data_IF_410894446198
#
_entry.id   IF_410894446198
#
_cell.length_a   1.000
_cell.length_b   1.000
_cell.length_c   1.000
_cell.angle_alpha   90.00
_cell.angle_beta   90.00
_cell.angle_gamma   90.00
#
_symmetry.space_group_name_H-M   'P 1'
#
loop_
_entity.id
_entity.type
_entity.pdbx_description
1 polymer ?
#
# COMPACT_ATOMS: atom_id res chain seq x y z
N UNK A 1 -10.43 -4.13 23.68
CA UNK A 1 -9.30 -4.73 24.33
C UNK A 1 -8.93 -6.40 24.04
N UNK A 2 -7.87 -7.38 24.06
CA UNK A 2 -8.09 -8.56 23.97
C UNK A 2 -9.10 -9.49 24.68
N UNK A 3 -9.85 -10.63 24.12
CA UNK A 3 -10.93 -10.97 24.78
C UNK A 3 -12.17 -10.14 24.45
N UNK A 4 -12.60 -8.84 24.00
CA UNK A 4 -14.00 -8.12 23.79
C UNK A 4 -13.92 -9.24 22.42
N UNK A 5 -15.67 -8.66 22.13
CA UNK A 5 -16.80 -9.38 21.19
C UNK A 5 -16.81 -8.13 20.28
N UNK A 6 -16.25 -8.24 18.91
CA UNK A 6 -16.86 -7.42 18.07
C UNK A 6 -17.37 -8.33 17.12
N UNK A 7 -18.79 -7.17 16.43
CA UNK A 7 -19.53 -7.57 15.45
C UNK A 7 -18.77 -7.55 13.96
N UNK A 8 -18.82 -9.01 13.30
CA UNK A 8 -18.25 -9.31 12.35
C UNK A 8 -19.84 -8.84 11.01
N UNK A 9 -19.69 -8.14 9.96
CA UNK A 9 -20.65 -8.49 9.20
C UNK A 9 -20.10 -9.97 7.96
N UNK A 10 -21.33 -10.16 7.98
CA UNK A 10 -20.67 -11.56 6.95
C UNK A 10 -20.15 -11.32 5.60
N UNK A 11 -20.93 -10.18 5.16
CA UNK A 11 -20.50 -9.61 3.69
C UNK A 11 -19.25 -8.78 3.85
N UNK A 12 -17.96 -9.10 3.14
CA UNK A 12 -16.63 -8.41 3.11
C UNK A 12 -16.85 -7.78 1.83
N UNK A 13 -16.38 -6.18 2.39
CA UNK A 13 -16.48 -5.12 1.39
C UNK A 13 -15.15 -4.27 1.60
N UNK A 14 -14.90 -3.74 0.25
CA UNK A 14 -13.69 -3.12 0.24
C UNK A 14 -12.82 -3.30 -1.13
N UNK A 15 -12.00 -2.41 -1.59
CA UNK A 15 -11.38 -2.77 -2.79
C UNK A 15 -9.83 -3.59 -2.73
N UNK A 16 -9.10 -3.38 -1.53
CA UNK A 16 -7.88 -3.55 -1.25
C UNK A 16 -7.87 -4.82 -1.24
N UNK A 17 -8.00 -5.80 -2.42
CA UNK A 17 -8.09 -7.03 -2.67
C UNK A 17 -6.52 -7.45 -3.68
N UNK A 18 -5.82 -7.96 -3.93
CA UNK A 18 -5.40 -8.15 -4.95
C UNK A 18 -6.15 -9.36 -6.71
N UNK A 19 -7.21 -9.23 -6.14
CA UNK A 19 -7.98 -10.07 -7.14
C UNK A 19 -8.57 -8.72 -7.89
N UNK A 20 -8.67 -7.26 -7.43
CA UNK A 20 -9.06 -6.00 -8.13
C UNK A 20 -7.95 -5.54 -9.31
N UNK A 21 -6.89 -6.32 -9.29
CA UNK A 21 -5.77 -5.48 -9.72
C UNK A 21 -5.38 -6.73 -10.75
N UNK A 22 -5.26 -6.09 -11.98
CA UNK A 22 -4.46 -7.42 -13.09
C UNK A 22 -3.09 -7.94 -13.07
N UNK A 23 -2.84 -8.77 -13.38
CA UNK A 23 -1.61 -9.23 -13.27
C UNK A 23 -0.24 -8.19 -13.61
N UNK A 24 0.62 -8.39 -13.13
CA UNK A 24 2.22 -7.72 -13.39
C UNK A 24 3.48 -7.54 -12.46
N UNK A 25 4.71 -7.45 -12.75
CA UNK A 25 5.89 -7.30 -12.08
C UNK A 25 6.05 -7.09 -10.61
N UNK A 26 5.39 -5.60 -10.72
CA UNK A 26 5.25 -4.91 -9.29
C UNK A 26 4.29 -4.95 -8.50
N UNK A 27 4.28 -5.22 -7.01
CA UNK A 27 2.70 -4.08 -6.77
C UNK A 27 3.63 -3.58 -5.63
N UNK A 28 2.94 -1.86 -5.91
CA UNK A 28 3.49 -1.59 -5.12
C UNK A 28 1.88 -0.63 -3.95
N UNK A 29 2.37 -0.89 -2.55
CA UNK A 29 1.51 -0.70 -1.08
C UNK A 29 1.85 0.39 -0.64
N UNK A 30 0.80 1.30 -1.07
CA UNK A 30 1.29 2.79 -0.57
C UNK A 30 0.42 2.94 0.44
N UNK A 31 0.76 3.55 1.78
CA UNK A 31 0.05 3.74 3.17
C UNK A 31 0.62 4.73 3.64
N UNK A 32 -0.42 5.41 4.57
CA UNK A 32 -0.03 6.70 5.36
C UNK A 32 -0.90 6.27 6.88
N UNK A 33 -0.09 6.05 7.73
CA UNK A 33 -0.75 6.51 9.50
C UNK A 33 -1.63 4.98 9.40
N UNK A 34 -2.88 4.64 9.94
CA UNK A 34 -3.36 3.85 9.96
C UNK A 34 -3.81 2.80 8.48
N UNK A 35 -3.75 3.14 7.66
CA UNK A 35 -3.34 2.62 6.21
C UNK A 35 -2.77 1.74 6.00
N UNK A 36 -2.08 1.37 6.83
CA UNK A 36 -1.56 0.59 7.06
C UNK A 36 -1.61 -0.79 6.48
N UNK A 37 -2.51 -1.13 7.72
CA UNK A 37 -3.38 -2.14 8.47
C UNK A 37 -3.32 -3.54 7.13
N UNK A 38 -4.46 -2.69 6.84
CA UNK A 38 -5.07 -4.13 5.21
C UNK A 38 -3.64 -4.69 4.62
N UNK A 39 -2.63 -3.56 4.52
CA UNK A 39 -1.24 -4.43 3.70
C UNK A 39 -0.88 -5.31 4.28
N UNK A 40 -1.11 -5.58 5.79
CA UNK A 40 -0.86 -6.04 6.76
C UNK A 40 -1.16 -7.65 6.24
N UNK A 41 -2.47 -7.68 5.67
CA UNK A 41 -2.41 -8.93 5.65
C UNK A 41 -1.94 -9.87 4.21
N UNK A 42 -2.35 -8.62 2.91
CA UNK A 42 -1.68 -8.97 2.05
C UNK A 42 -0.15 -9.16 1.62
N UNK A 43 0.48 -8.61 2.53
CA UNK A 43 1.90 -8.50 2.21
C UNK A 43 2.37 -10.48 3.07
N UNK A 44 1.38 -10.77 3.92
CA UNK A 44 1.64 -12.41 4.59
C UNK A 44 1.00 -13.39 3.71
N UNK A 45 0.12 -12.95 3.04
CA UNK A 45 -0.61 -13.57 2.01
C UNK A 45 0.45 -14.61 0.96
N UNK A 46 0.79 -15.81 1.06
CA UNK A 46 1.60 -16.63 -0.25
C UNK A 46 1.12 -16.55 -1.00
N UNK A 47 -0.36 -16.22 -1.87
CA UNK A 47 -0.90 -15.96 -3.07
C UNK A 47 -0.43 -14.68 -3.97
N UNK A 48 0.17 -13.30 -3.32
CA UNK A 48 0.51 -12.21 -3.65
C UNK A 48 1.56 -11.93 -3.94
N UNK A 49 2.85 -13.37 -4.22
CA UNK A 49 4.18 -13.32 -4.27
C UNK A 49 3.78 -14.55 -5.40
N UNK A 50 2.65 -15.07 -5.61
CA UNK A 50 2.33 -16.10 -6.82
C UNK A 50 2.06 -15.29 -7.52
N UNK A 51 1.69 -14.32 -7.47
CA UNK A 51 0.63 -12.94 -8.49
C UNK A 51 1.87 -12.06 -8.51
N UNK A 52 2.85 -11.47 -7.86
CA UNK A 52 3.38 -10.68 -8.10
C UNK A 52 4.97 -10.62 -7.87
N UNK A 53 6.20 -10.37 -8.66
CA UNK A 53 7.62 -10.84 -8.60
C UNK A 53 8.23 -9.89 -7.43
N UNK A 54 7.14 -8.55 -7.31
CA UNK A 54 8.41 -7.93 -6.42
C UNK A 54 7.23 -7.16 -6.12
N UNK A 55 6.94 -7.24 -4.24
CA UNK A 55 6.22 -6.55 -3.33
C UNK A 55 7.16 -5.49 -2.93
N UNK A 56 6.18 -3.99 -2.92
CA UNK A 56 6.99 -2.64 -2.63
C UNK A 56 6.10 -2.17 -1.48
N UNK A 57 6.20 -2.17 0.12
CA UNK A 57 5.36 -1.52 0.82
C UNK A 57 6.29 -0.09 1.53
N UNK A 58 5.02 0.88 1.17
CA UNK A 58 5.50 2.09 1.57
C UNK A 58 5.06 2.56 2.66
N UNK A 59 5.38 2.99 3.82
CA UNK A 59 4.68 3.51 4.71
C UNK A 59 5.02 5.26 5.67
N UNK A 60 4.28 6.02 5.33
CA UNK A 60 4.46 7.29 5.28
C UNK A 60 3.74 8.02 6.94
N UNK A 61 4.18 7.97 7.56
CA UNK A 61 3.89 8.34 9.20
C UNK A 61 4.22 9.66 9.20
N UNK A 62 4.23 10.66 10.46
CA UNK A 62 4.10 12.26 10.58
C UNK A 62 6.11 11.73 11.65
N UNK A 63 5.86 10.89 12.29
CA UNK A 63 7.09 10.50 13.39
C UNK A 63 7.76 8.79 13.08
N UNK A 64 8.89 9.05 13.19
CA UNK A 64 9.41 7.17 13.54
C UNK A 64 8.56 6.66 15.08
N UNK A 65 8.07 7.06 15.57
CA UNK A 65 7.38 6.42 17.08
C UNK A 65 5.94 6.15 16.40
N UNK A 66 5.37 6.68 14.99
CA UNK A 66 3.91 6.36 14.61
C UNK A 66 4.46 4.86 13.46
N UNK A 67 5.30 4.64 13.21
CA UNK A 67 5.82 3.11 12.30
C UNK A 67 5.72 1.89 13.20
N UNK A 68 5.15 1.25 12.89
CA UNK A 68 4.36 0.34 13.84
C UNK A 68 3.97 -0.76 12.89
N UNK A 69 4.21 -2.28 12.96
CA UNK A 69 4.55 -3.77 13.10
C UNK A 69 5.67 -3.90 11.94
N UNK A 70 6.68 -3.34 12.42
CA UNK A 70 7.96 -3.15 11.77
C UNK A 70 9.15 -4.71 11.97
N UNK A 71 8.29 -5.30 13.24
CA UNK A 71 8.86 -6.52 13.54
C UNK A 71 8.33 -7.56 12.45
N UNK A 72 7.25 -7.03 12.32
CA UNK A 72 6.28 -8.27 11.04
C UNK A 72 6.77 -8.22 9.97
N UNK A 73 6.79 -7.00 9.95
CA UNK A 73 7.56 -6.56 8.15
C UNK A 73 8.75 -7.45 7.99
N UNK A 74 9.80 -7.27 9.07
CA UNK A 74 11.17 -7.77 9.10
C UNK A 74 11.06 -9.28 8.34
N UNK A 75 10.10 -10.00 9.79
CA UNK A 75 9.46 -11.62 9.55
C UNK A 75 9.47 -11.93 7.82
N UNK A 76 8.27 -10.90 7.75
CA UNK A 76 7.98 -11.01 6.14
C UNK A 76 9.15 -11.24 5.08
N UNK A 77 10.17 -10.16 5.45
CA UNK A 77 11.42 -9.83 4.59
C UNK A 77 12.14 -11.09 4.43
N UNK A 78 12.13 -11.94 5.60
CA UNK A 78 12.57 -13.08 5.72
C UNK A 78 12.56 -14.55 4.83
N UNK A 79 11.15 -13.88 4.65
CA UNK A 79 10.68 -15.28 3.78
C UNK A 79 10.27 -15.15 2.37
N UNK A 80 9.89 -13.67 2.11
CA UNK A 80 9.19 -13.47 0.98
C UNK A 80 9.84 -11.99 0.34
N UNK A 81 9.98 -12.00 -0.94
CA UNK A 81 11.00 -10.74 -1.71
C UNK A 81 9.95 -9.20 -1.38
N UNK A 82 9.71 -8.86 -0.07
CA UNK A 82 9.23 -7.54 0.41
C UNK A 82 10.44 -6.96 0.34
N UNK A 83 10.26 -5.21 -0.25
CA UNK A 83 11.14 -4.20 -0.10
C UNK A 83 9.71 -3.32 0.90
N UNK A 84 10.65 -3.12 1.62
CA UNK A 84 9.98 -1.69 2.74
C UNK A 84 10.57 -0.29 3.16
N UNK A 85 9.92 0.45 2.43
CA UNK A 85 10.45 2.11 2.26
C UNK A 85 9.55 2.93 3.67
N UNK A 86 10.13 3.20 4.80
CA UNK A 86 9.12 4.23 5.21
C UNK A 86 9.77 5.67 5.55
N UNK A 87 9.18 6.52 5.45
CA UNK A 87 9.39 8.00 5.39
C UNK A 87 8.49 8.95 6.48
N UNK A 88 9.18 9.90 6.83
CA UNK A 88 8.07 11.13 7.77
C UNK A 88 8.71 12.26 7.70
N UNK A 89 7.40 12.93 7.78
CA UNK A 89 6.66 14.40 7.52
C UNK A 89 7.21 15.10 8.39
N UNK A 90 7.31 14.84 10.23
CA UNK A 90 7.44 16.20 10.73
C UNK A 90 8.34 16.00 11.52
N UNK A 91 9.62 15.34 11.22
CA UNK A 91 10.26 15.27 12.12
C UNK A 91 12.00 14.45 11.44
N UNK A 92 12.95 14.86 11.95
CA UNK A 92 14.31 14.50 10.89
C UNK A 92 14.83 12.84 10.83
N UNK A 93 14.66 12.89 9.83
CA UNK A 93 14.50 11.00 9.32
C UNK A 93 15.18 11.16 8.14
N UNK A 94 16.23 10.19 7.99
CA UNK A 94 16.63 9.33 6.77
C UNK A 94 16.44 9.48 5.52
N UNK A 95 14.60 9.37 5.31
CA UNK A 95 13.74 9.73 4.70
C UNK A 95 12.60 10.65 4.68
N UNK A 96 13.39 11.54 5.07
CA UNK A 96 12.26 12.65 5.85
C UNK A 96 11.25 13.65 4.44
N UNK A 97 10.04 13.85 3.92
CA UNK A 97 8.95 13.77 3.52
C UNK A 97 7.85 12.84 3.14
N UNK A 98 7.02 13.51 2.14
CA UNK A 98 5.85 12.24 1.85
C UNK A 98 6.75 11.36 0.89
N UNK A 99 6.11 10.28 0.64
CA UNK A 99 6.61 9.28 -0.41
C UNK A 99 7.14 9.90 -1.84
N UNK A 100 6.34 10.69 -2.28
CA UNK A 100 6.39 11.12 -3.49
C UNK A 100 7.67 11.95 -3.83
N UNK A 101 8.11 12.61 -2.76
CA UNK A 101 9.86 13.06 -2.18
C UNK A 101 10.49 12.28 -2.33
N UNK A 102 9.94 10.84 -2.48
CA UNK A 102 11.33 9.74 -2.23
C UNK A 102 11.05 8.57 -3.85
N UNK A 103 9.95 8.82 -4.85
CA UNK A 103 9.57 7.93 -5.64
C UNK A 103 10.40 7.26 -6.48
N UNK A 104 11.55 8.33 -7.01
CA UNK A 104 12.63 8.09 -7.82
C UNK A 104 13.53 6.47 -7.27
N UNK A 105 13.21 6.70 -5.66
CA UNK A 105 14.39 5.66 -4.95
C UNK A 105 13.26 4.66 -5.04
N UNK A 106 12.19 4.30 -4.93
CA UNK A 106 10.86 3.23 -4.63
C UNK A 106 10.84 3.06 -5.89
N UNK A 107 10.36 3.39 -6.60
CA UNK A 107 10.27 3.10 -8.19
C UNK A 107 11.29 2.32 -9.29
N UNK A 108 12.31 3.77 -8.87
CA UNK A 108 13.84 3.51 -9.60
C UNK A 108 13.29 3.80 -11.10
N UNK A 109 13.02 5.16 -10.57
CA UNK A 109 13.20 5.86 -11.87
C UNK A 109 11.31 6.57 -12.69
N UNK A 110 10.60 5.94 -11.93
CA UNK A 110 8.73 6.14 -11.87
C UNK A 110 7.78 5.44 -11.93
N UNK A 111 6.81 5.36 -11.72
CA UNK A 111 5.95 4.01 -12.17
C UNK A 111 6.12 4.11 -13.41
N UNK A 112 5.94 2.57 -13.68
CA UNK A 112 5.45 2.28 -15.20
C UNK A 112 4.31 1.55 -15.28
N UNK A 113 3.42 1.66 -15.88
CA UNK A 113 1.43 1.21 -16.20
C UNK A 113 1.99 -0.21 -16.63
N UNK A 114 2.98 -0.69 -17.61
CA UNK A 114 3.10 -2.08 -18.31
C UNK A 114 3.22 -3.17 -17.10
N UNK A 115 4.50 -2.69 -15.96
CA UNK A 115 4.90 -3.73 -14.98
C UNK A 115 4.29 -3.26 -13.80
N UNK A 116 3.90 -2.18 -13.58
CA UNK A 116 3.56 -1.99 -11.37
C UNK A 116 1.73 -2.13 -11.59
N UNK A 117 1.73 -2.45 -9.80
CA UNK A 117 0.16 -2.07 -9.56
C UNK A 117 0.17 -2.09 -8.26
N UNK A 118 -0.72 -1.00 -8.56
CA UNK A 118 -0.46 -0.54 -7.14
C UNK A 118 -1.98 0.05 -6.15
N UNK A 119 -2.04 0.47 -4.87
CA UNK A 119 -2.88 -0.34 -4.05
C UNK A 119 -2.62 0.85 -2.80
N UNK A 120 -3.46 2.02 -2.87
CA UNK A 120 -3.10 2.90 -1.95
C UNK A 120 -4.19 3.14 -0.69
N UNK A 121 -4.08 3.70 0.72
CA UNK A 121 -4.63 3.12 1.74
C UNK A 121 -4.09 4.60 2.48
N UNK A 122 -5.08 5.72 2.97
CA UNK A 122 -4.52 6.69 3.58
C UNK A 122 -5.65 7.80 3.49
N UNK A 123 -5.28 8.72 4.08
CA UNK A 123 -6.70 10.28 4.20
C UNK A 123 -6.38 10.81 2.39
N UNK A 124 -7.74 11.18 2.83
CA UNK A 124 -8.37 11.70 1.68
C UNK A 124 -7.18 12.17 0.91
N UNK A 125 -6.66 13.14 1.25
CA UNK A 125 -5.81 14.29 0.35
C UNK A 125 -4.70 13.08 -0.59
N UNK A 126 -4.02 12.27 0.39
CA UNK A 126 -2.90 11.26 -0.64
C UNK A 126 -3.94 10.68 -1.31
N UNK A 127 -5.07 10.28 -1.45
CA UNK A 127 -5.78 9.02 -1.94
C UNK A 127 -6.36 9.94 -3.72
N UNK A 128 -6.71 11.52 -3.18
CA UNK A 128 -6.75 12.06 -4.35
C UNK A 128 -5.51 12.54 -5.24
N UNK A 129 -4.54 12.90 -4.34
CA UNK A 129 -3.24 12.94 -5.06
C UNK A 129 -2.64 12.11 -5.97
N UNK A 130 -3.49 10.55 -5.61
CA UNK A 130 -2.37 9.21 -5.96
C UNK A 130 -3.40 9.16 -7.61
N UNK A 131 -5.07 9.45 -7.07
CA UNK A 131 -6.17 9.27 -7.87
C UNK A 131 -5.53 9.92 -9.30
N UNK A 132 -5.62 11.29 -9.41
CA UNK A 132 -4.85 12.08 -10.02
C UNK A 132 -3.55 11.38 -10.89
N UNK A 133 -2.89 11.62 -10.22
CA UNK A 133 -1.75 11.04 -10.58
C UNK A 133 -1.81 9.58 -11.46
N UNK A 134 -1.97 8.31 -11.06
CA UNK A 134 -2.42 7.58 -11.80
C UNK A 134 -2.90 7.52 -12.83
N UNK A 135 -4.70 8.35 -12.65
CA UNK A 135 -5.09 8.88 -14.14
C UNK A 135 -4.28 9.26 -15.10
N UNK A 136 -3.50 10.69 -15.12
CA UNK A 136 -2.70 11.35 -15.90
C UNK A 136 -1.69 10.56 -16.53
N UNK A 137 -1.05 9.48 -15.72
CA UNK A 137 0.01 8.46 -16.04
C UNK A 137 -0.28 7.43 -17.04
N UNK A 138 -2.06 7.10 -17.30
CA UNK A 138 -2.98 6.27 -18.26
C UNK A 138 -2.93 5.27 -17.41
N UNK A 139 -2.50 4.81 -15.90
CA UNK A 139 -3.52 3.84 -15.13
C UNK A 139 -4.59 4.61 -15.26
N UNK A 140 -5.33 3.34 -15.05
CA UNK A 140 -6.88 2.72 -14.95
C UNK A 140 -7.18 1.81 -13.51
N UNK A 141 -8.04 2.82 -12.60
CA UNK A 141 -8.57 2.50 -11.45
C UNK A 141 -9.66 1.03 -11.37
N UNK A 142 -8.91 0.07 -10.84
CA UNK A 142 -10.04 -1.22 -10.35
C UNK A 142 -11.02 -1.33 -9.52
N UNK A 143 -11.90 -2.17 -9.85
CA UNK A 143 -13.30 -2.43 -8.66
C UNK A 143 -13.26 -3.67 -8.62
N UNK A 144 -14.51 -3.83 -7.97
CA UNK A 144 -15.08 -4.98 -7.31
C UNK A 144 -15.39 -5.52 -8.61
N UNK A 145 -14.79 -6.83 -9.01
CA UNK A 145 -15.09 -7.95 -10.39
C UNK A 145 -14.58 -7.26 -11.84
N UNK A 146 -14.05 -5.69 -11.80
CA UNK A 146 -13.24 -5.25 -12.65
C UNK A 146 -11.93 -5.20 -12.16
N UNK A 147 -11.18 -5.87 -12.45
CA UNK A 147 -9.41 -6.00 -11.80
C UNK A 147 -8.74 -4.63 -13.06
N UNK A 148 -8.00 -3.80 -12.10
CA UNK A 148 -7.47 -3.10 -13.43
C UNK A 148 -6.08 -2.79 -12.66
N UNK A 149 -5.45 -1.73 -12.93
CA UNK A 149 -3.63 -1.22 -12.48
C UNK A 149 -3.87 -0.63 -10.99
N UNK A 150 -4.61 -0.05 -10.79
CA UNK A 150 -4.52 0.89 -9.53
C UNK A 150 -5.99 0.18 -8.72
N UNK A 151 -5.81 0.76 -7.13
CA UNK A 151 -7.35 0.40 -6.35
C UNK A 151 -6.44 1.47 -5.01
N UNK A 152 -8.16 1.87 -4.74
CA UNK A 152 -8.09 2.95 -3.60
C UNK A 152 -8.94 2.48 -2.49
N UNK A 153 -8.81 2.62 -1.07
CA UNK A 153 -9.57 2.86 0.13
C UNK A 153 -9.22 3.80 0.94
N UNK A 154 -9.91 4.51 1.51
CA UNK A 154 -9.58 5.26 2.81
C UNK A 154 -9.65 4.60 3.91
N UNK A 155 -8.26 5.29 4.25
CA UNK A 155 -8.14 4.45 5.87
C UNK A 155 -8.91 5.08 7.30
N UNK A 156 -9.51 6.20 6.97
CA UNK A 156 -10.78 6.51 7.85
C UNK A 156 -12.44 6.99 6.78
N UNK A 157 -13.18 6.85 7.34
CA UNK A 157 -14.44 6.89 7.16
C UNK A 157 -14.96 7.95 8.24
N UNK A 158 -15.32 8.81 8.23
CA UNK A 158 -15.72 10.22 9.05
C UNK A 158 -17.39 10.06 9.02
#
# INVERSE_FOLDING_TARGET
>A
KVGDEVICMPKTTGTLTIDNLTVADNLYLLSTGTGLAPFMSIIRAPETYDKFKNVILVHTTRTHAEHTYTDIIKQVQEVFPLKYYDTCTQEDYIRKGRFWEHIDLITNGGFNKETDRVMVCGGPEMNYECRDFFEENGFTEGNLGEPNDFVLERAFVD
#
